data_IF_644340403571
#
_entry.id   IF_644340403571
#
_cell.length_a   1.000
_cell.length_b   1.000
_cell.length_c   1.000
_cell.angle_alpha   90.00
_cell.angle_beta   90.00
_cell.angle_gamma   90.00
#
_symmetry.space_group_name_H-M   'P 1'
#
loop_
_entity.id
_entity.type
_entity.pdbx_description
1 polymer ?
#
# COMPACT_ATOMS: atom_id res chain seq x y z
N UNK A 1 14.07 16.96 17.01
CA UNK A 1 12.94 16.59 16.25
C UNK A 1 13.02 16.71 15.10
N UNK A 2 13.89 17.57 14.65
CA UNK A 2 13.76 17.10 12.92
C UNK A 2 14.09 15.85 12.31
N UNK A 3 14.83 14.78 13.08
CA UNK A 3 15.34 13.82 12.71
C UNK A 3 13.63 12.65 12.45
N UNK A 4 13.19 13.11 13.04
CA UNK A 4 11.84 12.30 13.17
C UNK A 4 10.63 12.27 11.75
N UNK A 5 10.99 13.12 11.26
CA UNK A 5 10.17 13.76 10.13
C UNK A 5 10.82 13.44 8.46
N UNK A 6 12.08 12.42 8.91
CA UNK A 6 12.82 12.31 7.40
C UNK A 6 12.64 10.58 7.94
N UNK A 7 12.51 10.03 8.93
CA UNK A 7 12.67 8.58 9.22
C UNK A 7 11.02 7.85 9.46
N UNK A 8 10.00 9.04 9.82
CA UNK A 8 8.65 8.40 9.60
C UNK A 8 8.12 7.83 8.22
N UNK A 9 8.07 8.38 7.29
CA UNK A 9 7.85 8.31 6.13
C UNK A 9 8.21 7.18 5.39
N UNK A 10 9.97 7.19 5.20
CA UNK A 10 10.52 6.24 5.01
C UNK A 10 10.06 4.78 5.60
N UNK A 11 9.69 4.31 6.96
CA UNK A 11 9.33 3.53 7.77
C UNK A 11 7.82 3.06 7.35
N UNK A 12 7.63 4.22 6.93
CA UNK A 12 5.87 3.42 6.44
C UNK A 12 6.04 2.49 4.96
N UNK A 13 6.25 3.36 4.61
CA UNK A 13 7.17 2.48 3.12
C UNK A 13 6.82 0.89 3.48
N UNK A 14 8.05 1.00 3.95
CA UNK A 14 9.03 -0.30 4.77
C UNK A 14 8.00 -1.56 5.48
N UNK A 15 6.97 -0.52 5.97
CA UNK A 15 6.24 -1.28 6.46
C UNK A 15 4.95 -1.85 5.97
N UNK A 16 4.63 -0.94 4.81
CA UNK A 16 3.60 -1.73 3.76
C UNK A 16 4.01 -2.53 2.97
N UNK A 17 5.76 -2.38 2.46
CA UNK A 17 6.16 -3.49 1.63
C UNK A 17 6.31 -4.70 2.20
N UNK A 18 6.54 -4.90 3.55
CA UNK A 18 6.13 -6.07 4.04
C UNK A 18 5.36 -6.31 4.55
N UNK A 19 4.16 -5.67 4.78
CA UNK A 19 2.56 -6.43 5.27
C UNK A 19 2.13 -6.77 4.17
N UNK A 20 2.43 -6.27 2.48
CA UNK A 20 1.81 -6.48 1.15
C UNK A 20 2.51 -7.93 0.69
N UNK A 21 3.80 -8.70 1.23
CA UNK A 21 4.36 -10.02 0.45
C UNK A 21 3.57 -11.11 1.25
N UNK A 22 3.49 -10.53 2.81
CA UNK A 22 2.73 -11.49 3.63
C UNK A 22 1.64 -12.30 3.07
N UNK A 23 0.14 -11.02 2.86
CA UNK A 23 -0.75 -11.43 2.70
C UNK A 23 -0.27 -12.17 1.25
N UNK A 24 -0.26 -11.82 0.25
CA UNK A 24 0.24 -12.58 -1.20
C UNK A 24 0.54 -13.41 -0.69
N UNK A 25 1.33 -14.13 -0.28
CA UNK A 25 1.64 -15.69 0.21
C UNK A 25 0.97 -16.33 0.71
N UNK A 26 0.36 -15.85 2.24
CA UNK A 26 -1.23 -16.73 2.85
C UNK A 26 -2.41 -16.67 1.86
N UNK A 27 -2.63 -16.14 1.08
CA UNK A 27 -3.47 -15.77 -0.12
C UNK A 27 -3.14 -17.41 -0.95
N UNK A 28 -1.87 -17.09 -1.53
CA UNK A 28 -1.62 -18.69 -2.21
C UNK A 28 -1.57 -19.51 -2.05
N UNK A 29 -1.27 -19.79 -0.64
CA UNK A 29 -0.69 -20.87 0.34
C UNK A 29 -2.32 -21.86 0.60
N UNK A 30 -3.14 -20.53 1.14
CA UNK A 30 -4.71 -21.04 1.01
C UNK A 30 -5.69 -21.69 0.07
N UNK A 31 -5.37 -20.94 -1.36
CA UNK A 31 -5.69 -21.14 -2.41
C UNK A 31 -5.46 -22.73 -3.31
N UNK A 32 -3.97 -23.15 -2.37
CA UNK A 32 -3.53 -24.21 -3.03
C UNK A 32 -4.38 -25.17 -2.26
N UNK A 33 -4.12 -25.12 -0.88
CA UNK A 33 -5.15 -26.25 -0.03
C UNK A 33 -6.03 -26.66 -0.18
N UNK A 34 -7.17 -25.63 -0.64
CA UNK A 34 -8.30 -25.39 -0.83
C UNK A 34 -8.50 -26.64 -2.01
N UNK A 35 -7.88 -26.38 -2.92
CA UNK A 35 -7.57 -27.04 -4.32
C UNK A 35 -7.42 -28.27 -4.25
N UNK A 36 -6.08 -28.70 -3.02
CA UNK A 36 -5.79 -30.03 -2.93
C UNK A 36 -6.88 -30.98 -2.27
N UNK A 37 -7.60 -30.24 -1.47
CA UNK A 37 -8.92 -30.89 -0.45
C UNK A 37 -10.11 -30.69 -1.35
N UNK A 38 -10.21 -29.86 -2.83
CA UNK A 38 -11.36 -30.71 -3.32
C UNK A 38 -11.39 -31.60 -4.28
N UNK A 39 -9.75 -31.36 -5.01
CA UNK A 39 -9.05 -32.90 -5.37
C UNK A 39 -9.57 -33.79 -4.72
N UNK A 40 -8.97 -34.28 -3.28
CA UNK A 40 -9.08 -35.04 -2.15
C UNK A 40 -10.55 -35.80 -2.11
N UNK A 41 -11.49 -34.80 -1.95
CA UNK A 41 -12.78 -34.80 -1.81
C UNK A 41 -13.48 -36.05 -3.38
N UNK A 42 -13.69 -35.28 -4.26
CA UNK A 42 -13.77 -35.62 -5.64
C UNK A 42 -13.16 -37.06 -5.76
N UNK A 43 -11.86 -37.60 -5.65
CA UNK A 43 -11.31 -38.50 -6.08
C UNK A 43 -12.06 -39.56 -4.97
N UNK A 44 -12.69 -39.17 -3.88
CA UNK A 44 -13.09 -40.17 -3.13
C UNK A 44 -14.67 -40.17 -3.20
N UNK A 45 -15.28 -39.14 -3.61
CA UNK A 45 -16.89 -39.57 -4.24
C UNK A 45 -16.95 -39.67 -5.33
N UNK A 46 -16.36 -39.81 -6.35
CA UNK A 46 -16.14 -40.74 -8.14
C UNK A 46 -16.63 -41.85 -7.46
N UNK A 47 -16.26 -42.55 -7.01
CA UNK A 47 -15.79 -43.93 -7.10
C UNK A 47 -16.61 -44.90 -6.45
N UNK A 48 -17.55 -43.85 -5.42
CA UNK A 48 -18.87 -44.46 -4.40
C UNK A 48 -19.67 -44.24 -5.42
N UNK A 49 -19.86 -43.81 -6.36
CA UNK A 49 -21.50 -42.95 -7.30
C UNK A 49 -21.91 -44.76 -7.84
N UNK A 50 -23.16 -44.97 -8.23
CA UNK A 50 -24.43 -46.06 -8.74
C UNK A 50 -23.66 -46.19 -10.28
N UNK A 51 -23.39 -47.63 -10.76
CA UNK A 51 -23.25 -48.10 -12.19
C UNK A 51 -24.02 -46.94 -12.74
N UNK A 52 -25.23 -46.70 -12.67
CA UNK A 52 -25.89 -45.70 -14.00
C UNK A 52 -25.68 -44.59 -13.91
N UNK A 53 -25.06 -43.76 -12.94
CA UNK A 53 -24.10 -42.66 -13.10
C UNK A 53 -22.93 -42.34 -14.22
N UNK A 54 -22.12 -43.73 -13.95
CA UNK A 54 -21.20 -43.79 -15.48
C UNK A 54 -21.55 -44.36 -16.60
N UNK A 55 -23.10 -44.52 -16.79
CA UNK A 55 -23.35 -44.75 -18.05
C UNK A 55 -24.06 -43.74 -18.57
N UNK A 56 -23.96 -42.23 -17.97
CA UNK A 56 -24.20 -40.85 -18.57
C UNK A 56 -23.21 -39.84 -18.20
N UNK A 57 -21.86 -40.63 -17.89
CA UNK A 57 -20.72 -39.84 -17.71
C UNK A 57 -19.78 -40.15 -17.60
N UNK A 58 -18.87 -39.96 -18.47
CA UNK A 58 -17.71 -40.82 -19.01
C UNK A 58 -16.63 -40.21 -17.79
N UNK A 59 -15.96 -41.10 -17.14
CA UNK A 59 -14.99 -40.43 -16.40
C UNK A 59 -14.11 -40.10 -16.54
N UNK A 60 -13.37 -39.91 -17.96
CA UNK A 60 -12.48 -39.13 -18.06
C UNK A 60 -13.65 -37.75 -18.59
N UNK A 61 -14.25 -37.42 -18.94
CA UNK A 61 -14.75 -36.36 -19.35
C UNK A 61 -15.19 -35.50 -17.69
N UNK A 62 -15.77 -36.08 -16.86
CA UNK A 62 -16.13 -35.62 -15.56
C UNK A 62 -14.22 -35.07 -14.98
N UNK A 63 -13.26 -35.80 -15.02
CA UNK A 63 -11.71 -35.55 -14.82
C UNK A 63 -11.48 -34.31 -15.14
N UNK A 64 -11.74 -34.13 -16.47
CA UNK A 64 -10.96 -32.81 -17.54
C UNK A 64 -11.96 -31.69 -16.80
N UNK A 65 -13.02 -31.96 -16.97
CA UNK A 65 -14.52 -31.15 -16.26
C UNK A 65 -13.86 -30.44 -14.76
N UNK A 66 -13.82 -30.91 -13.81
CA UNK A 66 -13.03 -30.60 -12.55
C UNK A 66 -11.99 -30.24 -12.45
N UNK A 67 -10.83 -30.95 -13.32
CA UNK A 67 -9.58 -29.89 -13.52
C UNK A 67 -9.97 -28.71 -14.07
N UNK A 68 -10.66 -28.33 -14.98
CA UNK A 68 -10.49 -27.18 -15.49
C UNK A 68 -11.40 -26.17 -13.97
N UNK A 69 -12.67 -26.87 -13.32
CA UNK A 69 -13.12 -25.92 -12.49
C UNK A 69 -12.38 -25.86 -11.06
N UNK A 70 -11.30 -26.62 -11.30
CA UNK A 70 -10.41 -26.03 -9.86
C UNK A 70 -9.49 -25.04 -10.44
N UNK A 71 -9.04 -25.27 -11.82
CA UNK A 71 -8.00 -24.13 -12.45
C UNK A 71 -8.95 -22.62 -11.91
N UNK A 72 -9.71 -22.70 -12.83
CA UNK A 72 -10.79 -21.56 -12.21
C UNK A 72 -10.65 -20.84 -11.31
N UNK A 73 -10.91 -21.76 -9.99
CA UNK A 73 -11.00 -21.92 -8.92
C UNK A 73 -9.70 -21.25 -8.33
N UNK A 74 -8.61 -21.54 -8.46
CA UNK A 74 -7.05 -21.35 -7.62
C UNK A 74 -6.98 -19.84 -8.73
N UNK A 75 -7.44 -19.21 -9.63
CA UNK A 75 -7.13 -18.05 -10.63
C UNK A 75 -8.62 -17.20 -10.28
N UNK A 76 -9.16 -17.54 -9.16
CA UNK A 76 -9.90 -16.67 -9.08
C UNK A 76 -9.93 -16.36 -7.53
N UNK A 77 -9.33 -17.16 -6.83
CA UNK A 77 -8.73 -16.85 -5.70
C UNK A 77 -7.59 -16.61 -5.62
N UNK A 78 -6.63 -16.75 -6.20
CA UNK A 78 -5.62 -16.20 -6.04
C UNK A 78 -4.87 -14.91 -6.80
N UNK A 79 -5.12 -15.22 -8.22
CA UNK A 79 -4.56 -14.41 -9.28
C UNK A 79 -6.00 -13.14 -9.38
N UNK A 80 -6.79 -12.62 -9.22
CA UNK A 80 -7.50 -11.92 -9.33
C UNK A 80 -7.96 -11.33 -8.25
N UNK A 81 -7.58 -11.40 -7.43
CA UNK A 81 -7.70 -10.73 -5.94
C UNK A 81 -6.30 -10.35 -5.64
N UNK A 82 -5.21 -10.91 -5.40
CA UNK A 82 -3.88 -10.38 -5.67
C UNK A 82 -3.78 -9.32 -6.37
N UNK A 83 -4.04 -9.57 -7.89
CA UNK A 83 -4.42 -8.48 -8.98
C UNK A 83 -4.91 -6.72 -8.56
N UNK A 84 -6.07 -7.09 -7.77
CA UNK A 84 -6.42 -6.12 -7.22
C UNK A 84 -6.17 -5.25 -6.51
N UNK A 85 -5.44 -5.95 -5.18
CA UNK A 85 -4.39 -5.53 -4.08
C UNK A 85 -3.64 -4.85 -4.44
N UNK A 86 -2.56 -5.27 -5.61
CA UNK A 86 -1.49 -5.19 -6.44
C UNK A 86 -1.95 -3.69 -6.91
N UNK A 87 -2.61 -3.26 -7.74
CA UNK A 87 -2.81 -1.89 -8.62
C UNK A 87 -3.26 -1.12 -7.29
N UNK A 88 -4.11 -1.01 -5.92
CA UNK A 88 -4.05 -0.55 -5.35
C UNK A 88 -2.63 0.07 -4.65
N UNK A 89 -2.14 -1.19 -4.51
CA UNK A 89 -0.72 -0.84 -3.57
C UNK A 89 0.20 0.30 -4.69
N UNK A 90 0.05 -0.17 -5.83
CA UNK A 90 0.64 0.88 -6.84
C UNK A 90 0.17 2.02 -6.87
N UNK A 91 -0.80 2.22 -6.79
CA UNK A 91 -1.36 3.45 -6.61
C UNK A 91 -1.30 4.42 -5.10
N UNK A 92 -1.22 3.69 -3.69
CA UNK A 92 -0.58 4.18 -3.00
C UNK A 92 0.81 4.33 -2.90
N UNK A 93 1.66 3.75 -3.34
CA UNK A 93 2.94 4.19 -3.36
C UNK A 93 3.33 5.23 -4.43
N UNK A 94 2.64 5.67 -5.25
CA UNK A 94 2.58 6.69 -6.11
C UNK A 94 2.34 8.01 -5.79
N UNK A 95 0.79 7.87 -4.57
CA UNK A 95 0.84 8.84 -4.06
C UNK A 95 1.91 9.34 -3.04
N UNK A 96 2.75 8.21 -2.03
CA UNK A 96 3.69 8.51 -1.04
C UNK A 96 4.41 9.15 -1.77
N UNK A 97 5.01 8.63 -3.01
CA UNK A 97 6.22 9.22 -3.53
C UNK A 97 5.88 11.06 -4.12
N UNK A 98 4.35 10.95 -4.41
CA UNK A 98 4.04 12.34 -4.96
C UNK A 98 4.05 13.41 -3.74
N UNK A 99 4.13 12.61 -2.55
CA UNK A 99 3.65 13.39 -1.04
C UNK A 99 5.71 13.86 -0.74
N UNK A 100 6.25 12.71 -1.34
CA UNK A 100 7.97 13.12 -0.20
C UNK A 100 8.20 14.25 -1.82
N UNK A 101 8.40 14.33 -2.76
CA UNK A 101 8.46 15.45 -3.74
C UNK A 101 8.05 16.74 -3.38
N UNK A 102 6.96 16.52 -3.02
CA UNK A 102 6.49 18.08 -2.01
C UNK A 102 7.22 18.33 -1.21
N UNK A 103 7.74 17.67 -0.25
CA UNK A 103 8.16 17.97 0.69
C UNK A 103 9.45 18.29 0.58
N UNK A 104 10.72 17.73 -0.77
CA UNK A 104 11.64 18.18 -0.65
C UNK A 104 11.62 19.74 -1.19
N UNK A 105 10.43 20.12 -2.10
CA UNK A 105 10.53 21.20 -3.24
C UNK A 105 10.23 22.11 -1.88
N UNK A 106 9.40 22.33 -0.89
CA UNK A 106 9.36 22.92 0.32
C UNK A 106 10.32 23.12 0.78
N UNK A 107 10.94 22.12 1.15
CA UNK A 107 12.46 22.63 2.22
C UNK A 107 13.76 23.54 1.05
N UNK A 108 13.42 22.88 0.09
CA UNK A 108 14.35 23.82 -1.20
C UNK A 108 14.18 25.70 -0.92
N UNK A 109 12.62 25.37 -1.28
CA UNK A 109 12.33 27.13 -1.16
C UNK A 109 12.53 27.82 0.37
N UNK A 110 12.17 27.21 1.40
CA UNK A 110 12.73 27.78 2.22
C UNK A 110 14.46 28.06 2.86
N UNK A 111 14.94 26.80 2.25
CA UNK A 111 16.38 27.32 2.26
C UNK A 111 16.73 28.45 1.05
N UNK A 112 16.21 28.25 -0.32
CA UNK A 112 16.55 29.65 -1.19
C UNK A 112 15.98 31.05 -0.69
N UNK A 113 15.29 30.84 0.31
CA UNK A 113 14.30 32.28 0.89
C UNK A 113 15.06 33.01 2.12
N UNK A 114 16.13 31.65 2.77
CA UNK A 114 16.57 32.29 4.01
C UNK A 114 18.59 32.58 3.35
N UNK A 115 18.31 32.05 2.10
CA UNK A 115 19.69 32.62 1.54
C UNK A 115 19.42 34.17 0.73
N UNK A 116 18.58 34.34 0.50
CA UNK A 116 17.76 35.83 -0.63
C UNK A 116 17.94 37.11 0.79
N UNK A 117 17.83 36.42 2.17
CA UNK A 117 17.91 37.69 2.99
C UNK A 117 16.16 38.14 3.22
N UNK A 118 15.28 37.58 2.37
CA UNK A 118 14.05 37.74 2.85
C UNK A 118 13.23 37.33 3.17
N UNK A 119 13.54 37.23 4.93
CA UNK A 119 13.06 36.65 6.10
C UNK A 119 12.06 38.33 6.69
N UNK A 120 10.98 37.68 6.08
CA UNK A 120 9.53 38.24 6.47
C UNK A 120 8.88 36.99 6.67
N UNK A 121 9.23 36.57 8.11
CA UNK A 121 9.09 35.76 9.21
C UNK A 121 7.78 35.64 9.60
N UNK A 122 6.68 34.74 8.67
CA UNK A 122 5.23 35.04 8.70
C UNK A 122 5.57 33.75 9.97
N UNK A 123 5.72 33.92 11.46
CA UNK A 123 5.50 33.23 12.06
C UNK A 123 4.12 33.80 12.61
N UNK A 124 3.18 32.95 12.68
CA UNK A 124 1.75 32.76 12.96
C UNK A 124 2.08 33.37 14.82
N UNK A 125 2.45 34.53 14.95
CA UNK A 125 1.65 34.65 16.49
C UNK A 125 2.20 36.27 16.50
N UNK A 126 0.96 37.38 16.48
CA UNK A 126 0.98 38.43 16.60
C UNK A 126 2.00 39.14 17.17
N UNK A 127 2.08 40.49 16.76
CA UNK A 127 2.69 41.92 17.78
C UNK A 127 2.94 42.60 16.33
N UNK A 128 2.05 43.78 16.26
CA UNK A 128 1.87 44.80 15.42
C UNK A 128 2.81 45.31 14.73
N UNK A 129 2.78 45.45 14.00
CA UNK A 129 4.03 46.56 13.13
C UNK A 129 3.36 47.70 13.37
N UNK A 130 4.31 48.77 14.13
CA UNK A 130 4.10 50.05 14.19
C UNK A 130 5.19 50.78 13.98
N UNK A 131 4.52 51.48 12.33
CA UNK A 131 6.00 51.94 11.96
C UNK A 131 6.10 53.45 12.10
N UNK A 132 7.23 54.08 12.41
CA UNK A 132 7.06 55.93 12.43
C UNK A 132 9.10 55.73 12.11
N UNK A 133 8.82 56.68 11.06
CA UNK A 133 9.48 57.33 10.28
C UNK A 133 11.22 56.81 10.20
N UNK A 134 11.50 55.66 9.54
CA UNK A 134 12.47 54.90 8.52
C UNK A 134 13.89 54.42 9.27
N UNK A 135 13.61 53.96 10.86
CA UNK A 135 14.54 53.65 11.15
C UNK A 135 14.23 52.59 11.94
N UNK A 136 14.78 50.80 11.98
CA UNK A 136 14.79 50.28 12.75
C UNK A 136 15.49 49.67 14.12
N UNK A 137 14.58 50.29 15.02
CA UNK A 137 15.55 49.87 16.43
C UNK A 137 14.92 49.10 16.58
N UNK A 138 15.99 47.88 16.75
CA UNK A 138 16.27 46.74 17.66
C UNK A 138 15.53 46.80 19.24
N UNK A 139 14.51 46.51 19.53
CA UNK A 139 14.37 46.73 20.81
C UNK A 139 15.04 45.26 21.75
N UNK A 140 16.20 45.20 22.76
CA UNK A 140 16.72 43.92 23.09
C UNK A 140 16.08 44.32 24.58
N UNK A 141 14.66 43.24 24.45
CA UNK A 141 14.43 42.81 26.02
C UNK A 141 15.17 41.86 26.72
N UNK A 142 16.61 42.51 26.96
CA UNK A 142 17.28 41.81 28.41
C UNK A 142 16.78 42.45 29.51
N UNK A 143 16.11 41.45 30.94
CA UNK A 143 15.91 41.57 31.74
C UNK A 143 14.92 42.25 32.12
N UNK A 144 14.04 42.41 33.31
CA UNK A 144 13.96 41.28 34.19
C UNK A 144 12.61 40.78 34.81
#
# INVERSE_FOLDING_TARGET
MEFIYLFLPKFAVKLTLYGTVNYRNIFNYAAQDQILRLRGKFLRSVPHQDMSWFDFNQSGEVASHMNEDLTKMGDGLGEKNIKKLKIANEFLSKVEEHVENLSLDKNLIFYQREMTGEGKAISGFGVGEGEVNGRVVYQDNFSS
#
